data_IF_964198780949
#
_entry.id   IF_964198780949
#
_cell.length_a   1.000
_cell.length_b   1.000
_cell.length_c   1.000
_cell.angle_alpha   90.00
_cell.angle_beta   90.00
_cell.angle_gamma   90.00
#
_symmetry.space_group_name_H-M   'P 1'
#
loop_
_entity.id
_entity.type
_entity.pdbx_description
1 polymer ?
#
# COMPACT_ATOMS: atom_id res chain seq x y z
N UNK A 1 17.94 -22.76 48.73
CA UNK A 1 17.66 -21.96 49.56
C UNK A 1 16.50 -21.44 48.54
N UNK A 2 15.00 -22.39 48.71
CA UNK A 2 13.62 -22.15 47.99
C UNK A 2 12.91 -20.33 48.52
N UNK A 3 12.77 -19.91 47.55
CA UNK A 3 12.37 -18.45 47.90
C UNK A 3 10.73 -18.90 47.27
N UNK A 4 9.35 -18.75 48.16
CA UNK A 4 7.83 -19.29 47.76
C UNK A 4 7.57 -17.52 47.91
N UNK A 5 7.40 -16.95 46.36
CA UNK A 5 6.37 -15.73 46.34
C UNK A 5 4.66 -16.09 46.46
N UNK A 6 4.46 -15.65 47.62
CA UNK A 6 2.73 -15.75 48.06
C UNK A 6 2.77 -14.56 47.15
N UNK A 7 1.20 -14.66 46.11
CA UNK A 7 0.70 -13.61 45.89
C UNK A 7 -0.40 -13.55 46.47
N UNK A 8 -0.82 -12.18 47.22
CA UNK A 8 -1.20 -11.36 47.90
C UNK A 8 -2.68 -11.08 46.73
N UNK A 9 -4.15 -11.37 46.94
CA UNK A 9 -4.74 -11.32 46.16
C UNK A 9 -5.92 -10.24 47.07
N UNK A 10 -5.89 -8.73 46.58
CA UNK A 10 -7.13 -7.55 47.26
C UNK A 10 -8.07 -7.43 46.69
N UNK A 11 -9.12 -8.54 46.85
CA UNK A 11 -10.39 -7.81 46.54
C UNK A 11 -10.95 -6.44 47.25
N UNK A 12 -10.65 -5.32 45.87
CA UNK A 12 -11.94 -4.33 46.56
C UNK A 12 -13.04 -4.05 45.95
N UNK A 13 -13.68 -4.93 46.52
CA UNK A 13 -15.35 -4.38 46.43
C UNK A 13 -15.79 -3.04 46.65
N UNK A 14 -16.13 -2.28 46.06
CA UNK A 14 -16.62 -0.65 45.92
C UNK A 14 -17.51 -0.92 45.04
N UNK A 15 -19.24 -0.40 45.01
CA UNK A 15 -20.06 0.24 45.40
C UNK A 15 -20.95 0.68 44.10
N UNK A 16 -21.89 0.22 43.46
CA UNK A 16 -23.00 0.59 42.74
C UNK A 16 -23.37 1.84 42.91
N UNK A 17 -22.82 3.17 41.96
CA UNK A 17 -23.98 4.34 42.24
C UNK A 17 -24.20 4.21 40.76
N UNK A 18 -25.81 4.21 40.63
CA UNK A 18 -26.63 4.47 39.39
C UNK A 18 -26.78 5.76 38.71
N UNK A 19 -26.34 6.32 37.87
CA UNK A 19 -26.23 7.30 36.88
C UNK A 19 -27.60 6.87 36.16
N UNK A 20 -28.81 7.85 36.39
CA UNK A 20 -29.91 7.55 35.64
C UNK A 20 -29.74 9.05 34.17
N UNK A 21 -29.42 8.36 33.19
CA UNK A 21 -29.45 9.45 32.17
C UNK A 21 -30.99 9.63 31.41
N UNK A 22 -31.26 10.55 31.36
CA UNK A 22 -32.75 11.11 31.17
C UNK A 22 -32.51 11.11 29.47
N UNK A 23 -33.29 10.31 28.45
CA UNK A 23 -32.72 10.37 27.40
C UNK A 23 -34.06 11.76 27.23
N UNK A 24 -33.34 12.97 26.96
CA UNK A 24 -34.56 13.67 25.86
C UNK A 24 -34.37 14.02 24.47
N UNK A 25 -35.36 13.33 23.69
CA UNK A 25 -36.02 13.33 22.71
C UNK A 25 -35.70 15.04 22.03
N UNK A 26 -35.05 14.70 21.13
CA UNK A 26 -35.34 15.91 19.94
C UNK A 26 -35.42 15.62 18.78
N UNK A 27 -37.39 16.67 18.74
CA UNK A 27 -37.65 16.21 17.27
C UNK A 27 -36.69 16.64 16.00
N UNK A 28 -36.30 15.95 15.55
CA UNK A 28 -35.51 15.96 14.08
C UNK A 28 -36.21 16.39 13.15
N UNK A 29 -36.14 17.58 12.43
CA UNK A 29 -36.32 17.68 11.11
C UNK A 29 -35.68 16.86 10.39
N UNK A 30 -36.94 16.04 9.62
CA UNK A 30 -36.50 15.59 8.09
C UNK A 30 -36.48 16.91 7.04
N UNK A 31 -35.15 16.81 6.75
CA UNK A 31 -34.46 17.64 5.56
C UNK A 31 -35.13 16.82 4.09
N UNK A 32 -36.08 16.79 3.28
CA UNK A 32 -36.01 16.43 2.33
C UNK A 32 -34.89 16.80 1.05
N UNK A 33 -34.27 15.49 0.66
CA UNK A 33 -33.20 16.05 -0.28
C UNK A 33 -33.57 16.99 -1.56
N UNK A 34 -33.14 17.47 -2.14
CA UNK A 34 -33.95 17.60 -3.51
C UNK A 34 -34.13 16.79 -4.65
N UNK A 35 -35.26 17.09 -5.40
CA UNK A 35 -35.41 15.88 -6.81
C UNK A 35 -34.39 16.53 -7.91
N UNK A 36 -33.28 15.57 -8.31
CA UNK A 36 -32.61 16.06 -9.40
C UNK A 36 -33.83 16.56 -10.43
N UNK A 37 -33.55 16.98 -11.48
CA UNK A 37 -34.13 18.05 -12.57
C UNK A 37 -33.57 17.26 -13.88
N UNK A 38 -34.79 16.31 -14.08
CA UNK A 38 -34.55 15.62 -15.77
C UNK A 38 -34.04 16.46 -16.43
N UNK A 39 -33.28 16.65 -17.47
CA UNK A 39 -32.54 17.81 -18.50
C UNK A 39 -33.01 16.60 -19.77
N UNK A 40 -33.64 17.07 -20.51
CA UNK A 40 -34.17 16.37 -21.61
C UNK A 40 -33.03 17.02 -22.55
N UNK A 41 -32.70 15.70 -23.01
CA UNK A 41 -31.60 15.87 -24.81
C UNK A 41 -32.58 16.46 -25.57
N UNK A 42 -31.49 17.52 -26.13
CA UNK A 42 -31.98 18.40 -27.32
C UNK A 42 -31.74 17.20 -28.66
N UNK A 43 -32.39 17.96 -29.76
CA UNK A 43 -32.68 17.11 -31.04
C UNK A 43 -31.50 17.14 -31.75
N UNK A 44 -31.08 15.83 -32.62
CA UNK A 44 -30.14 15.46 -33.27
C UNK A 44 -30.43 16.12 -34.64
N UNK A 45 -28.82 17.08 -34.71
CA UNK A 45 -28.91 17.55 -36.07
C UNK A 45 -27.80 16.26 -36.72
N UNK A 46 -28.48 16.15 -37.85
CA UNK A 46 -28.13 15.14 -38.78
C UNK A 46 -26.94 16.14 -39.29
N UNK A 47 -25.69 15.88 -39.41
CA UNK A 47 -24.95 16.66 -40.22
C UNK A 47 -23.49 15.81 -41.10
N UNK A 48 -23.95 16.14 -42.26
CA UNK A 48 -23.15 14.76 -43.08
C UNK A 48 -21.66 14.97 -42.90
N UNK A 49 -21.42 14.13 -42.95
CA UNK A 49 -20.07 13.24 -42.93
C UNK A 49 -18.96 13.85 -44.28
N UNK A 50 -18.44 14.43 -43.91
CA UNK A 50 -16.86 14.68 -44.83
C UNK A 50 -16.13 13.11 -45.10
N UNK A 51 -16.42 12.69 -46.39
CA UNK A 51 -15.40 11.91 -46.84
C UNK A 51 -13.88 12.27 -46.86
N UNK A 52 -13.02 11.61 -46.00
CA UNK A 52 -11.87 11.98 -45.66
C UNK A 52 -10.93 10.69 -46.88
N UNK A 53 -10.25 11.78 -47.91
CA UNK A 53 -9.35 10.65 -48.37
C UNK A 53 -8.57 9.26 -48.12
N UNK A 54 -8.98 7.79 -48.40
CA UNK A 54 -8.30 6.79 -48.00
C UNK A 54 -6.94 7.04 -48.57
N UNK A 55 -6.18 6.98 -47.63
CA UNK A 55 -4.44 6.97 -47.88
C UNK A 55 -4.29 5.57 -46.96
N UNK A 56 -3.69 4.71 -48.34
CA UNK A 56 -3.42 3.54 -47.85
C UNK A 56 -2.41 3.57 -47.15
N UNK A 57 -2.40 2.73 -45.80
CA UNK A 57 -0.96 2.85 -45.08
C UNK A 57 -0.11 2.03 -45.65
N UNK A 58 1.25 2.76 -46.01
CA UNK A 58 2.38 2.11 -46.28
C UNK A 58 2.69 1.09 -44.95
N UNK A 59 2.95 0.44 -45.11
CA UNK A 59 3.16 -0.80 -44.42
C UNK A 59 5.13 -0.58 -43.53
N UNK A 60 5.53 0.12 -42.79
CA UNK A 60 6.78 0.44 -41.90
C UNK A 60 7.12 -0.53 -41.33
N UNK A 61 7.37 -1.46 -42.10
CA UNK A 61 8.28 -2.88 -40.80
C UNK A 61 8.68 -1.96 -39.83
N UNK A 62 8.39 -1.81 -38.37
CA UNK A 62 9.00 -1.42 -37.31
C UNK A 62 10.79 -1.98 -36.97
N UNK A 63 11.88 -1.26 -37.52
CA UNK A 63 13.01 -1.50 -37.58
C UNK A 63 13.03 -2.23 -35.91
N UNK A 64 13.36 -3.11 -36.05
CA UNK A 64 14.15 -3.90 -34.66
C UNK A 64 15.20 -3.38 -33.80
N UNK A 65 15.05 -2.66 -33.38
CA UNK A 65 16.48 -1.87 -33.13
C UNK A 65 16.64 -2.89 -31.73
N UNK A 66 17.99 -2.69 -31.02
CA UNK A 66 18.78 -3.79 -29.85
C UNK A 66 17.23 -4.00 -28.77
N UNK A 67 16.85 -5.09 -28.85
CA UNK A 67 16.11 -5.64 -27.94
C UNK A 67 16.85 -4.98 -26.31
N UNK A 68 15.96 -4.64 -25.48
CA UNK A 68 16.42 -3.64 -24.74
C UNK A 68 16.68 -4.75 -23.46
N UNK A 69 17.61 -5.28 -22.74
CA UNK A 69 18.12 -6.03 -21.77
C UNK A 69 16.82 -6.36 -20.85
N UNK A 70 16.74 -8.06 -20.62
CA UNK A 70 15.30 -8.50 -19.57
C UNK A 70 15.66 -7.57 -18.31
N UNK A 71 14.66 -7.41 -17.80
CA UNK A 71 14.56 -7.02 -16.49
C UNK A 71 14.87 -7.62 -15.51
N UNK A 72 16.04 -7.58 -14.57
CA UNK A 72 16.60 -8.09 -13.68
C UNK A 72 15.44 -8.44 -12.24
N UNK A 73 14.67 -9.55 -12.37
CA UNK A 73 13.64 -10.21 -11.00
C UNK A 73 14.43 -10.00 -10.06
N UNK A 74 13.54 -9.83 -8.79
CA UNK A 74 13.57 -10.41 -7.86
C UNK A 74 12.74 -11.39 -6.88
N UNK A 75 11.99 -11.50 -7.89
CA UNK A 75 10.88 -12.78 -7.60
C UNK A 75 10.13 -13.39 -8.91
N UNK A 76 9.21 -13.84 -8.64
CA UNK A 76 8.60 -14.47 -9.32
C UNK A 76 7.67 -13.44 -10.53
N UNK A 77 7.36 -12.54 -9.40
CA UNK A 77 6.51 -11.67 -10.08
C UNK A 77 6.86 -9.96 -9.21
N UNK A 78 8.21 -9.74 -8.95
CA UNK A 78 8.62 -8.35 -8.96
C UNK A 78 10.17 -8.52 -9.39
N UNK A 79 9.87 -7.45 -10.12
CA UNK A 79 11.33 -6.59 -10.89
C UNK A 79 12.23 -5.66 -9.62
N UNK A 80 13.33 -6.24 -9.70
CA UNK A 80 14.54 -6.06 -8.94
C UNK A 80 14.12 -4.05 -8.84
N UNK A 81 14.20 -3.40 -9.16
CA UNK A 81 13.92 -2.17 -10.08
C UNK A 81 12.74 -1.61 -9.23
N UNK A 82 11.60 -2.24 -8.88
CA UNK A 82 10.26 -1.95 -7.72
C UNK A 82 10.82 -1.56 -6.37
N UNK A 83 12.01 -2.36 -6.25
CA UNK A 83 12.99 -2.30 -4.78
C UNK A 83 13.72 -0.57 -4.22
N UNK A 84 13.99 -0.37 -5.38
CA UNK A 84 15.23 1.11 -5.92
C UNK A 84 15.04 2.56 -5.15
N UNK A 85 16.26 2.89 -5.01
CA UNK A 85 15.77 4.00 -3.79
C UNK A 85 15.20 4.78 -4.73
N UNK A 86 14.16 5.67 -3.99
CA UNK A 86 13.40 6.46 -4.83
C UNK A 86 13.68 7.95 -4.84
N UNK A 87 15.21 8.48 -4.32
CA UNK A 87 16.04 9.86 -4.30
C UNK A 87 15.69 10.58 -5.33
N UNK A 88 15.33 11.73 -5.50
CA UNK A 88 15.84 12.43 -6.75
C UNK A 88 17.20 12.78 -7.22
N UNK A 89 18.03 11.53 -7.29
CA UNK A 89 19.15 12.09 -7.77
C UNK A 89 20.23 12.40 -6.23
N UNK A 90 19.64 11.46 -5.24
CA UNK A 90 20.56 11.56 -4.22
C UNK A 90 21.87 10.58 -3.96
N UNK A 91 21.79 9.51 -4.68
CA UNK A 91 22.67 8.62 -4.41
C UNK A 91 22.60 8.06 -6.62
N UNK A 92 23.18 7.39 -6.43
CA UNK A 92 23.67 6.70 -8.07
C UNK A 92 22.85 5.08 -7.96
N UNK A 93 21.62 5.72 -7.88
CA UNK A 93 20.51 4.70 -8.17
C UNK A 93 20.13 3.55 -7.31
N UNK A 94 21.39 2.24 -7.41
CA UNK A 94 20.72 0.84 -6.82
C UNK A 94 21.93 0.94 -5.92
N UNK A 95 21.98 1.19 -4.13
CA UNK A 95 23.25 1.09 -3.88
C UNK A 95 22.87 -0.48 -3.00
N UNK A 96 22.16 -1.21 -2.88
CA UNK A 96 22.40 -2.37 -1.70
C UNK A 96 21.01 -3.33 -3.10
N UNK A 97 21.53 -4.39 -1.88
CA UNK A 97 20.73 -5.96 -2.59
C UNK A 97 19.37 -5.76 -1.57
N UNK A 98 18.77 -5.99 -1.63
CA UNK A 98 17.63 -6.66 -1.24
C UNK A 98 17.42 -8.32 -0.47
N UNK A 99 16.82 -8.26 1.04
CA UNK A 99 17.44 -9.45 1.65
C UNK A 99 16.36 -10.53 0.99
N UNK A 100 17.23 -11.48 0.37
CA UNK A 100 16.19 -12.96 -0.27
C UNK A 100 15.36 -13.06 0.90
N UNK A 101 15.46 -13.32 2.19
CA UNK A 101 14.33 -14.12 2.89
C UNK A 101 13.14 -12.87 2.73
N UNK A 102 14.00 -11.92 3.22
CA UNK A 102 12.31 -10.94 2.72
C UNK A 102 11.57 -10.34 1.31
N UNK A 103 12.27 -10.87 0.50
CA UNK A 103 11.92 -11.20 -1.09
C UNK A 103 10.84 -12.46 -1.65
N UNK A 104 11.17 -13.65 -0.41
CA UNK A 104 10.32 -14.79 -0.74
C UNK A 104 8.86 -14.56 0.67
N UNK A 105 9.22 -13.46 0.87
CA UNK A 105 8.03 -13.63 2.20
C UNK A 105 7.14 -12.46 1.65
N UNK A 106 7.49 -11.18 0.73
CA UNK A 106 6.67 -10.46 0.35
C UNK A 106 6.21 -11.12 -0.92
N UNK A 107 6.83 -12.35 -1.91
CA UNK A 107 6.40 -12.74 -2.69
C UNK A 107 5.39 -13.63 -2.06
N UNK A 108 5.41 -14.92 -1.22
CA UNK A 108 4.38 -15.35 -0.34
C UNK A 108 2.81 -14.76 -0.56
N UNK A 109 3.12 -13.79 0.13
CA UNK A 109 1.94 -12.28 0.86
C UNK A 109 1.41 -12.25 -0.83
N UNK A 110 1.76 -11.89 -1.84
CA UNK A 110 1.25 -11.47 -3.28
C UNK A 110 0.84 -13.14 -3.18
N UNK A 111 1.11 -14.20 -3.77
CA UNK A 111 0.93 -15.61 -4.20
C UNK A 111 -0.60 -15.33 -2.90
N UNK A 112 -0.57 -15.36 -1.72
CA UNK A 112 -1.42 -15.65 -0.66
C UNK A 112 -2.79 -14.47 -1.26
N UNK A 113 -2.95 -13.62 -1.64
CA UNK A 113 -3.79 -12.79 -1.72
C UNK A 113 -4.41 -12.95 -3.73
N UNK A 114 -3.44 -13.75 -4.04
CA UNK A 114 -3.34 -14.03 -5.99
C UNK A 114 -3.60 -12.01 -6.15
N UNK A 115 -3.62 -11.40 -5.85
CA UNK A 115 -3.71 -9.67 -6.27
C UNK A 115 -2.34 -9.52 -6.08
N UNK A 116 -2.31 -8.05 -7.40
CA UNK A 116 -0.71 -7.42 -7.03
C UNK A 116 -0.39 -6.47 -5.88
N UNK A 117 0.81 -6.71 -5.29
CA UNK A 117 1.10 -6.21 -4.38
C UNK A 117 1.77 -5.37 -4.89
N UNK A 118 2.18 -3.68 -4.57
CA UNK A 118 2.37 -2.56 -5.05
C UNK A 118 3.99 -2.02 -3.71
N UNK A 119 5.27 -1.99 -4.20
CA UNK A 119 5.77 -1.70 -3.60
C UNK A 119 6.20 0.16 -3.35
N UNK A 120 5.89 0.46 -2.43
CA UNK A 120 5.77 1.97 -2.25
C UNK A 120 7.40 2.40 -1.75
N UNK A 121 8.18 1.85 -1.25
CA UNK A 121 9.38 2.25 -0.58
C UNK A 121 10.53 0.69 -0.57
N UNK A 122 11.60 0.81 -1.18
CA UNK A 122 12.43 -0.59 -1.22
C UNK A 122 13.79 -0.06 -0.10
N UNK A 123 14.60 -0.12 -1.02
CA UNK A 123 16.40 0.26 -0.68
C UNK A 123 15.82 2.04 -0.22
N UNK A 124 16.74 2.81 0.67
CA UNK A 124 16.99 3.97 0.78
C UNK A 124 18.51 4.76 1.05
N UNK A 125 18.90 5.01 0.12
CA UNK A 125 20.37 5.73 0.83
C UNK A 125 20.10 6.74 1.71
N UNK A 126 21.34 7.25 2.33
CA UNK A 126 21.52 7.97 3.69
C UNK A 126 20.46 9.47 3.55
N UNK A 127 20.83 9.81 2.25
CA UNK A 127 19.72 10.91 2.46
C UNK A 127 18.45 10.99 2.42
N UNK A 128 18.13 10.34 1.37
CA UNK A 128 16.72 9.85 0.95
C UNK A 128 16.25 9.28 2.89
N UNK A 129 16.46 8.41 3.60
CA UNK A 129 16.58 7.98 4.77
C UNK A 129 16.03 9.65 5.48
N UNK A 130 17.10 10.09 5.69
CA UNK A 130 17.20 11.85 6.29
C UNK A 130 15.97 12.41 6.02
N UNK A 131 15.44 12.56 4.55
CA UNK A 131 14.32 13.46 4.02
C UNK A 131 13.21 13.31 4.62
N UNK A 132 12.47 11.53 4.33
CA UNK A 132 11.51 11.08 5.03
C UNK A 132 11.17 10.70 6.20
N UNK A 133 12.39 11.32 7.25
CA UNK A 133 12.70 11.15 8.70
C UNK A 133 13.25 9.84 9.44
N UNK A 134 13.45 8.87 8.40
CA UNK A 134 13.71 7.84 8.63
C UNK A 134 14.59 7.48 10.17
N UNK A 135 14.86 7.33 10.91
CA UNK A 135 15.88 6.24 11.83
C UNK A 135 17.10 6.16 11.35
N UNK A 136 18.15 6.38 12.08
CA UNK A 136 19.36 6.03 11.68
C UNK A 136 19.81 4.94 10.97
N UNK A 137 19.42 3.86 12.30
CA UNK A 137 19.52 2.68 12.08
C UNK A 137 18.48 1.68 10.87
N UNK A 138 17.48 2.30 10.24
CA UNK A 138 16.62 1.98 9.19
C UNK A 138 17.04 1.02 8.62
N UNK A 139 16.12 -0.21 8.70
CA UNK A 139 16.08 -1.38 7.70
C UNK A 139 16.01 -1.50 6.21
N UNK A 140 15.53 -0.29 6.09
CA UNK A 140 15.28 0.69 4.37
C UNK A 140 16.73 0.24 3.85
N UNK A 141 17.90 1.20 4.51
CA UNK A 141 19.09 1.24 4.31
C UNK A 141 20.06 -0.21 3.69
N UNK A 142 19.35 -1.14 4.50
CA UNK A 142 20.60 -2.46 4.41
C UNK A 142 19.58 -3.27 3.35
N UNK A 143 18.49 -2.77 2.79
CA UNK A 143 17.46 -3.76 1.99
C UNK A 143 16.14 -4.94 3.00
N UNK A 144 16.51 -4.95 4.72
CA UNK A 144 16.05 -5.87 5.37
C UNK A 144 14.39 -5.31 5.48
N UNK A 145 14.18 -4.15 4.23
CA UNK A 145 12.36 -3.56 5.04
C UNK A 145 12.07 -3.00 3.54
N UNK A 146 11.05 -3.06 3.68
CA UNK A 146 10.06 -2.51 2.18
C UNK A 146 8.38 -2.32 2.83
N UNK A 147 8.20 -1.09 2.38
CA UNK A 147 6.84 0.00 2.56
C UNK A 147 6.14 -0.66 1.48
N UNK A 148 4.88 -1.64 1.58
CA UNK A 148 3.94 -1.36 0.21
C UNK A 148 2.53 -1.76 0.93
N UNK A 149 1.62 -1.93 -0.27
CA UNK A 149 0.37 -2.37 -0.21
C UNK A 149 -0.44 -2.76 -1.42
N UNK A 150 -1.79 -3.65 -0.76
CA UNK A 150 -2.39 -4.48 -2.16
C UNK A 150 -3.45 -3.63 -2.19
N UNK A 151 -3.80 -3.25 -3.39
CA UNK A 151 -5.63 -2.85 -3.68
C UNK A 151 -6.67 -3.80 -3.20
N UNK A 152 -7.69 -3.28 -2.93
CA UNK A 152 -8.87 -3.82 -2.44
C UNK A 152 -8.54 -4.59 -1.13
N UNK A 153 -6.70 -4.48 -0.50
CA UNK A 153 -7.14 -5.62 0.65
C UNK A 153 -7.16 -4.55 1.97
N UNK A 154 -7.62 -4.66 3.04
CA UNK A 154 -7.01 -3.69 3.82
C UNK A 154 -5.96 -4.38 4.82
N UNK A 155 -5.25 -2.67 4.90
CA UNK A 155 -4.08 -2.77 5.69
C UNK A 155 -3.83 -3.72 7.06
N UNK A 156 -4.87 -3.82 7.84
CA UNK A 156 -5.10 -4.70 8.83
C UNK A 156 -4.90 -6.31 8.27
N UNK A 157 -5.40 -6.63 7.45
CA UNK A 157 -5.77 -7.89 7.06
C UNK A 157 -4.24 -8.65 6.51
N UNK A 158 -3.47 -7.25 5.42
CA UNK A 158 -2.11 -7.60 4.91
C UNK A 158 -1.57 -7.66 5.95
N UNK A 159 -1.28 -6.63 7.06
CA UNK A 159 -0.68 -6.58 8.02
C UNK A 159 -0.11 -7.88 9.33
N UNK A 160 -1.67 -8.63 8.87
CA UNK A 160 -1.50 -9.78 10.13
C UNK A 160 -1.46 -10.83 9.06
N UNK A 161 -1.46 -10.83 7.91
CA UNK A 161 -0.89 -12.14 6.91
C UNK A 161 0.74 -11.85 6.71
N UNK A 162 0.99 -10.89 6.83
CA UNK A 162 2.52 -10.48 6.73
C UNK A 162 3.25 -11.12 7.82
N UNK A 163 2.90 -11.10 9.18
CA UNK A 163 3.04 -11.78 9.93
C UNK A 163 3.53 -13.18 11.01
N UNK A 164 2.09 -13.99 9.89
CA UNK A 164 1.80 -14.88 10.02
C UNK A 164 3.28 -15.84 8.74
N UNK A 165 3.01 -14.57 7.76
CA UNK A 165 4.73 -15.30 6.84
C UNK A 165 5.94 -15.00 8.09
N UNK A 166 5.72 -14.65 8.64
CA UNK A 166 7.39 -14.48 9.44
C UNK A 166 7.90 -13.14 9.40
N UNK A 167 7.14 -11.96 9.30
CA UNK A 167 7.90 -10.56 8.80
C UNK A 167 7.51 -9.93 10.28
N UNK A 168 8.24 -8.39 10.33
CA UNK A 168 7.92 -7.91 11.41
C UNK A 168 6.88 -6.79 10.96
N UNK A 169 6.56 -6.20 11.24
CA UNK A 169 5.12 -5.24 10.80
C UNK A 169 4.44 -3.86 11.32
N UNK A 170 4.91 -2.80 10.84
CA UNK A 170 4.20 -1.84 11.05
C UNK A 170 3.26 -1.22 10.22
N UNK A 171 2.01 -1.22 10.58
CA UNK A 171 1.02 -0.76 9.81
C UNK A 171 0.71 0.39 10.02
N UNK A 172 0.59 1.06 8.58
CA UNK A 172 -0.09 2.83 8.79
C UNK A 172 -1.49 2.99 7.91
N UNK A 173 -1.97 2.64 8.68
CA UNK A 173 -3.74 3.27 8.78
C UNK A 173 -4.20 3.73 7.69
N UNK A 174 -3.54 5.28 8.16
CA UNK A 174 -4.63 6.76 7.70
C UNK A 174 -3.30 6.63 6.40
N UNK A 175 -2.48 5.79 5.82
CA UNK A 175 -1.85 6.18 4.75
C UNK A 175 -2.00 5.37 3.81
N UNK A 176 -2.51 4.19 4.07
CA UNK A 176 -2.83 2.89 3.32
C UNK A 176 -2.16 1.89 3.26
N UNK A 177 -0.86 1.83 3.50
CA UNK A 177 0.19 1.09 3.78
C UNK A 177 0.50 0.30 4.40
N UNK A 178 1.92 -0.43 4.56
CA UNK A 178 2.55 -0.96 5.81
C UNK A 178 3.78 -0.99 5.21
N UNK A 179 4.92 -1.06 6.66
CA UNK A 179 6.62 -1.78 6.58
C UNK A 179 6.09 -2.72 7.42
N UNK A 180 7.39 -3.33 6.40
CA UNK A 180 7.62 -5.01 6.48
C UNK A 180 8.90 -5.24 7.02
N UNK A 181 9.90 -5.92 7.51
CA UNK A 181 11.31 -5.65 8.15
C UNK A 181 11.31 -7.50 8.23
N UNK A 182 12.43 -7.89 8.40
CA UNK A 182 13.35 -9.39 8.29
C UNK A 182 14.71 -8.93 9.51
#
# INVERSE_FOLDING_TARGET
MKYKKTALWIFLAAGSAGLVFIFGAVPGKSAVPPQAEIVQPAPEQTGQKPELPQQEPESAEPESGPAAPAPEMASAHFEMAEYQCDCAGLCDGWPARMNPVLLERIEALREYYGLPVVITSGVRCEDRNTEVGGVAWSFHKRGDAADLYCPGVAVGDLAQTAKDLGMNVLPYYASGYFHVEV
#
